data_IF_087758897642
#
_entry.id   IF_087758897642
#
_cell.length_a   1.000
_cell.length_b   1.000
_cell.length_c   1.000
_cell.angle_alpha   90.00
_cell.angle_beta   90.00
_cell.angle_gamma   90.00
#
_symmetry.space_group_name_H-M   'P 1'
#
loop_
_entity.id
_entity.type
_entity.pdbx_description
1 polymer ?
#
# COMPACT_ATOMS: atom_id res chain seq x y z
N UNK A 1 -2.32 6.48 -39.18
CA UNK A 1 -3.40 4.87 -39.49
C UNK A 1 -2.40 3.71 -39.12
N UNK A 2 -2.51 2.78 -38.26
CA UNK A 2 -1.96 1.62 -38.30
C UNK A 2 -1.46 1.04 -39.39
N UNK A 3 -0.83 0.83 -40.15
CA UNK A 3 -0.68 0.05 -41.32
C UNK A 3 -0.66 -1.64 -40.96
N UNK A 4 -1.79 -2.55 -40.96
CA UNK A 4 -2.10 -3.81 -40.98
C UNK A 4 -0.80 -4.78 -41.49
N UNK A 5 -0.48 -4.52 -42.38
CA UNK A 5 0.55 -5.07 -43.19
C UNK A 5 1.78 -5.21 -42.45
N UNK A 6 2.58 -4.76 -41.73
CA UNK A 6 3.52 -4.59 -41.11
C UNK A 6 3.51 -4.72 -39.45
N UNK A 7 4.39 -5.76 -39.07
CA UNK A 7 4.66 -6.04 -37.82
C UNK A 7 4.74 -4.39 -36.91
N UNK A 8 3.89 -5.06 -35.91
CA UNK A 8 3.59 -3.49 -34.87
C UNK A 8 5.23 -2.67 -34.15
N UNK A 9 6.02 -4.19 -34.14
CA UNK A 9 7.40 -3.68 -33.90
C UNK A 9 8.40 -3.04 -34.61
N UNK A 10 8.03 -3.33 -36.17
CA UNK A 10 8.20 -2.36 -37.07
C UNK A 10 7.24 -0.84 -37.43
N UNK A 11 6.75 -0.27 -36.68
CA UNK A 11 6.03 0.47 -36.69
C UNK A 11 6.55 1.68 -35.93
N UNK A 12 7.43 3.04 -36.37
CA UNK A 12 7.05 3.96 -35.75
C UNK A 12 6.02 4.60 -34.54
N UNK A 13 6.77 4.58 -33.63
CA UNK A 13 5.71 5.54 -32.26
C UNK A 13 4.84 6.85 -32.72
N UNK A 14 3.60 5.93 -32.66
CA UNK A 14 2.72 7.48 -32.45
C UNK A 14 3.08 8.68 -32.52
N UNK A 15 2.89 9.67 -32.69
CA UNK A 15 3.04 11.25 -31.99
C UNK A 15 2.03 11.21 -31.31
N UNK A 16 2.41 11.88 -29.99
CA UNK A 16 1.74 12.40 -28.91
C UNK A 16 1.37 13.92 -28.65
N UNK A 17 1.85 14.70 -29.53
CA UNK A 17 1.91 15.50 -29.40
C UNK A 17 0.57 16.34 -29.26
N UNK A 18 -0.30 16.12 -30.23
CA UNK A 18 -1.79 15.66 -29.74
C UNK A 18 -2.78 15.46 -28.56
N UNK A 19 -1.99 14.65 -27.88
CA UNK A 19 -2.52 13.87 -26.43
C UNK A 19 -2.42 15.92 -25.45
N UNK A 20 -3.70 16.08 -24.68
CA UNK A 20 -3.83 17.02 -24.03
C UNK A 20 -2.88 16.54 -22.69
N UNK A 21 -1.90 17.77 -22.29
CA UNK A 21 -1.12 17.02 -20.82
C UNK A 21 -2.06 17.97 -19.84
N UNK A 22 -1.99 16.85 -18.92
CA UNK A 22 -2.38 17.12 -17.29
C UNK A 22 -1.54 17.38 -16.65
N UNK A 23 -0.58 18.24 -16.67
CA UNK A 23 0.29 17.98 -15.92
C UNK A 23 -0.12 18.22 -13.93
N UNK A 24 -1.01 18.65 -13.74
CA UNK A 24 -1.54 18.44 -12.47
C UNK A 24 -2.21 17.10 -12.02
N UNK A 25 -3.23 16.39 -13.19
CA UNK A 25 -3.63 14.70 -12.79
C UNK A 25 -1.82 14.69 -12.58
N UNK A 26 -0.92 14.27 -13.32
CA UNK A 26 0.45 13.92 -13.34
C UNK A 26 1.03 13.46 -12.01
N UNK A 27 1.27 15.29 -11.30
CA UNK A 27 1.07 15.24 -9.95
C UNK A 27 0.65 14.52 -8.84
N UNK A 28 -0.62 14.71 -9.16
CA UNK A 28 -1.44 14.36 -7.88
C UNK A 28 -1.47 12.64 -7.94
N UNK A 29 -1.13 12.57 -9.22
CA UNK A 29 -1.06 10.89 -9.42
C UNK A 29 0.58 10.60 -8.54
N UNK A 30 1.46 10.61 -8.59
CA UNK A 30 2.27 11.01 -8.39
C UNK A 30 2.43 10.60 -6.92
N UNK A 31 1.53 11.26 -6.64
CA UNK A 31 1.47 11.38 -4.67
C UNK A 31 0.88 10.65 -4.15
N UNK A 32 -0.60 10.18 -4.91
CA UNK A 32 -1.05 8.71 -4.81
C UNK A 32 -0.27 7.82 -4.73
N UNK A 33 0.61 7.33 -6.11
CA UNK A 33 1.47 6.05 -5.72
C UNK A 33 2.48 6.58 -4.94
N UNK A 34 3.20 7.51 -4.39
CA UNK A 34 3.96 7.45 -3.12
C UNK A 34 3.06 7.52 -1.52
N UNK A 35 1.77 7.80 -1.93
CA UNK A 35 0.85 6.89 -0.28
C UNK A 35 0.68 5.89 -0.99
N UNK A 36 0.74 5.19 -1.75
CA UNK A 36 0.26 3.65 -1.64
C UNK A 36 1.66 2.73 -1.36
N UNK A 37 2.62 3.34 -2.09
CA UNK A 37 4.22 2.64 -1.85
C UNK A 37 4.52 2.78 -0.33
N UNK A 38 4.44 3.89 0.43
CA UNK A 38 4.51 4.26 1.65
C UNK A 38 3.71 3.58 2.72
N UNK A 39 2.27 2.94 2.51
CA UNK A 39 1.74 2.15 2.84
C UNK A 39 2.24 0.74 2.44
N UNK A 40 2.56 0.37 1.28
CA UNK A 40 3.03 -1.08 1.29
C UNK A 40 4.60 -1.41 2.17
N UNK A 41 5.46 -0.33 2.63
CA UNK A 41 6.55 -0.48 2.47
C UNK A 41 6.33 -0.40 4.34
N UNK A 42 5.00 -0.22 5.09
CA UNK A 42 4.77 -0.22 6.11
C UNK A 42 3.91 -1.65 6.28
N UNK A 43 3.73 -2.02 5.30
CA UNK A 43 3.28 -3.44 5.43
C UNK A 43 4.07 -4.77 5.30
N UNK A 44 5.48 -4.73 4.80
CA UNK A 44 6.61 -5.08 4.39
C UNK A 44 6.87 -5.44 5.55
N UNK A 45 7.92 -3.76 6.23
CA UNK A 45 8.15 -4.12 7.83
C UNK A 45 7.60 -4.54 8.82
N UNK A 46 6.14 -4.50 8.35
CA UNK A 46 5.34 -5.45 9.86
C UNK A 46 5.25 -6.86 9.10
N UNK A 47 5.53 -7.04 8.14
CA UNK A 47 5.21 -8.40 8.08
C UNK A 47 3.55 -8.93 7.55
N UNK A 48 2.92 -7.77 7.15
CA UNK A 48 1.65 -7.58 6.79
C UNK A 48 1.71 -8.14 5.43
N UNK A 49 0.90 -9.40 4.82
CA UNK A 49 0.30 -9.91 3.86
C UNK A 49 -0.83 -8.53 2.92
N UNK A 50 -0.52 -8.13 1.97
CA UNK A 50 -0.94 -7.26 1.17
C UNK A 50 -2.60 -7.75 0.91
N UNK A 51 -2.51 -8.72 0.92
CA UNK A 51 -3.92 -9.50 0.50
C UNK A 51 -5.05 -9.60 1.89
N UNK A 52 -4.24 -9.64 2.77
CA UNK A 52 -5.25 -9.20 4.33
C UNK A 52 -5.83 -7.81 4.44
N UNK A 53 -6.77 -7.38 4.43
CA UNK A 53 -7.87 -6.26 4.98
C UNK A 53 -7.37 -5.45 5.58
N UNK A 54 -7.00 -4.51 5.76
CA UNK A 54 -6.68 -3.77 7.06
C UNK A 54 -7.56 -2.70 7.48
N UNK A 55 -8.11 -2.11 9.01
CA UNK A 55 -9.03 -1.28 9.29
C UNK A 55 -9.38 -0.03 8.54
N UNK A 56 -8.13 0.78 8.30
CA UNK A 56 -7.81 2.14 7.85
C UNK A 56 -6.30 2.69 7.57
N UNK A 57 -6.99 3.53 6.64
CA UNK A 57 -5.60 4.19 6.31
C UNK A 57 -6.25 6.09 6.85
N UNK A 58 -4.90 6.52 7.14
CA UNK A 58 -5.28 7.83 7.65
C UNK A 58 -4.20 8.88 6.73
N UNK A 59 -4.52 9.38 6.15
CA UNK A 59 -4.04 11.01 5.01
C UNK A 59 -3.79 12.02 6.14
N UNK A 60 -2.24 12.49 6.19
CA UNK A 60 -2.45 13.31 7.71
C UNK A 60 -1.59 14.76 6.56
N UNK A 61 -2.08 15.66 6.07
CA UNK A 61 -1.27 16.79 6.01
C UNK A 61 -2.13 17.87 5.47
N UNK A 62 -2.25 19.37 5.03
CA UNK A 62 -2.04 19.92 4.88
C UNK A 62 -2.52 19.94 3.23
N UNK A 63 -4.23 20.69 3.16
CA UNK A 63 -4.58 20.16 1.31
C UNK A 63 -4.93 18.85 1.31
N UNK A 64 -5.14 17.55 2.44
CA UNK A 64 -5.29 16.51 1.99
C UNK A 64 -6.34 16.10 1.71
N UNK A 65 -7.54 17.30 1.36
CA UNK A 65 -9.03 16.71 0.74
C UNK A 65 -8.71 16.87 -1.25
N UNK A 66 -7.46 17.01 -1.46
CA UNK A 66 -7.26 16.11 -3.06
C UNK A 66 -7.62 15.24 -2.76
N UNK A 67 -7.03 14.57 -2.34
CA UNK A 67 -6.95 13.03 -2.56
C UNK A 67 -8.72 12.15 -2.15
N UNK A 68 -9.36 12.65 -1.81
CA UNK A 68 -11.09 12.27 -1.33
C UNK A 68 -11.40 11.72 -2.84
N UNK A 69 -10.82 12.33 -4.33
CA UNK A 69 -11.24 11.57 -5.42
C UNK A 69 -10.47 10.29 -5.88
N UNK A 70 -9.72 9.83 -4.99
CA UNK A 70 -8.51 8.84 -5.18
C UNK A 70 -8.86 8.08 -4.16
N UNK A 71 -9.92 8.27 -3.28
CA UNK A 71 -9.96 6.88 -2.51
C UNK A 71 -10.18 5.75 -2.41
N UNK A 72 -11.03 5.42 -3.66
CA UNK A 72 -11.24 4.11 -4.18
C UNK A 72 -9.71 3.57 -4.84
N UNK A 73 -8.99 3.95 -5.22
CA UNK A 73 -8.04 3.57 -6.24
C UNK A 73 -7.08 3.25 -4.96
N UNK A 74 -6.77 4.02 -3.83
CA UNK A 74 -5.83 3.69 -2.53
C UNK A 74 -6.03 2.87 -1.79
N UNK A 75 -7.69 2.99 -1.49
CA UNK A 75 -7.89 1.49 -1.15
C UNK A 75 -8.12 0.42 -1.60
N UNK A 76 -8.09 0.58 -2.75
CA UNK A 76 -8.21 -1.29 -3.85
C UNK A 76 -6.68 -1.16 -3.61
N UNK A 77 -5.40 -0.41 -3.95
CA UNK A 77 -4.22 -0.64 -3.94
C UNK A 77 -3.10 -0.74 -3.04
N UNK A 78 -3.37 -0.62 -1.81
CA UNK A 78 -3.73 -1.07 -0.57
C UNK A 78 -4.31 -1.90 0.73
N UNK A 79 -5.34 -2.49 0.37
CA UNK A 79 -6.56 -3.11 0.59
C UNK A 79 -6.90 -2.77 2.28
N UNK A 80 -7.28 -1.56 2.04
CA UNK A 80 -7.72 -1.38 3.29
C UNK A 80 -9.19 -0.73 3.35
N UNK A 81 -10.22 -1.01 4.25
CA UNK A 81 -11.80 -0.58 4.69
C UNK A 81 -11.67 0.92 4.36
N UNK A 82 -11.44 1.66 4.84
CA UNK A 82 -11.88 2.73 5.47
C UNK A 82 -10.51 3.76 4.67
N UNK A 83 -10.25 5.08 4.09
CA UNK A 83 -9.48 5.80 4.16
C UNK A 83 -10.41 7.73 5.25
N UNK A 84 -9.56 8.20 5.96
CA UNK A 84 -9.33 9.29 6.81
C UNK A 84 -8.60 10.12 6.18
N UNK A 85 -9.24 11.63 6.53
CA UNK A 85 -8.25 12.50 5.93
C UNK A 85 -7.80 13.50 7.58
N UNK A 86 -6.93 13.84 7.70
CA UNK A 86 -6.22 15.08 9.21
C UNK A 86 -5.50 15.84 8.22
N UNK A 87 -5.50 17.32 8.71
CA UNK A 87 -5.03 18.58 8.33
C UNK A 87 -3.87 19.26 9.38
N UNK A 88 -3.99 18.55 10.42
CA UNK A 88 -2.68 18.92 11.68
C UNK A 88 -2.18 17.82 11.67
N UNK A 89 -0.77 18.16 10.89
CA UNK A 89 0.31 17.20 11.26
C UNK A 89 1.00 17.24 12.66
N UNK A 90 1.15 18.33 13.32
CA UNK A 90 1.61 18.78 14.68
C UNK A 90 1.40 17.61 15.78
N UNK A 91 -0.10 16.81 15.31
CA UNK A 91 -0.70 15.99 16.46
C UNK A 91 0.39 14.33 16.05
N UNK A 92 0.45 14.11 14.94
CA UNK A 92 1.22 12.92 14.48
C UNK A 92 2.75 12.88 14.02
N UNK A 93 3.04 14.56 14.00
CA UNK A 93 4.80 14.59 13.59
C UNK A 93 4.93 15.79 14.04
N UNK A 94 6.48 16.09 13.42
CA UNK A 94 7.31 17.30 13.73
C UNK A 94 8.26 17.21 13.08
N UNK A 95 9.01 18.77 12.35
CA UNK A 95 9.57 18.74 11.53
C UNK A 95 11.42 19.06 12.21
N UNK A 96 11.94 17.54 11.70
CA UNK A 96 12.93 18.08 12.46
C UNK A 96 14.45 18.46 11.65
N UNK A 97 14.95 19.58 12.10
CA UNK A 97 16.60 19.98 10.74
C UNK A 97 17.35 19.01 10.85
N UNK A 98 17.56 18.71 9.63
CA UNK A 98 18.68 18.17 9.61
C UNK A 98 19.91 19.07 9.21
N UNK A 99 21.25 19.10 9.33
CA UNK A 99 22.46 19.67 9.05
C UNK A 99 22.98 19.38 8.15
N UNK A 100 23.70 19.54 7.12
CA UNK A 100 24.38 18.86 6.11
C UNK A 100 26.17 19.02 6.58
N UNK A 101 26.70 18.77 7.46
CA UNK A 101 28.05 18.99 7.84
C UNK A 101 28.84 19.25 7.23
N UNK A 102 28.43 18.26 5.46
CA UNK A 102 29.84 18.58 4.53
C UNK A 102 30.16 20.04 4.26
N UNK A 103 28.82 20.32 3.64
CA UNK A 103 28.31 21.97 3.19
C UNK A 103 28.23 23.04 4.23
N UNK A 104 28.03 22.67 5.31
CA UNK A 104 28.34 23.75 6.48
C UNK A 104 29.34 24.18 6.86
N UNK A 105 30.26 22.78 7.23
CA UNK A 105 31.74 23.01 7.82
C UNK A 105 32.24 23.38 7.02
N UNK A 106 32.71 24.02 5.63
CA UNK A 106 33.35 25.26 5.41
C UNK A 106 32.97 26.42 5.73
N UNK A 107 31.47 26.51 5.89
CA UNK A 107 30.89 27.81 5.98
C UNK A 107 31.09 28.93 7.22
N UNK A 108 30.64 27.88 8.58
CA UNK A 108 30.45 27.90 9.75
C UNK A 108 31.15 26.95 10.74
N UNK A 109 32.42 26.72 10.29
CA UNK A 109 33.37 25.93 11.15
C UNK A 109 33.20 26.24 12.68
N UNK A 110 33.46 27.19 13.06
CA UNK A 110 33.31 27.31 14.45
C UNK A 110 31.49 27.26 15.02
N UNK A 111 30.79 27.53 14.22
CA UNK A 111 29.89 28.22 14.62
C UNK A 111 28.69 26.55 14.82
N UNK A 112 29.31 25.44 13.89
CA UNK A 112 28.21 24.21 13.88
C UNK A 112 28.02 23.63 15.50
N UNK A 113 28.87 23.65 16.58
CA UNK A 113 28.61 23.15 17.54
C UNK A 113 27.22 23.72 18.22
N UNK A 114 26.97 24.83 18.10
CA UNK A 114 26.09 25.90 18.64
C UNK A 114 24.84 25.36 17.42
N UNK A 115 24.91 25.99 16.32
CA UNK A 115 24.07 25.20 15.08
C UNK A 115 23.32 23.74 15.87
N UNK A 116 24.29 22.75 15.92
CA UNK A 116 24.08 21.50 16.34
C UNK A 116 22.55 21.23 17.62
N UNK A 117 23.51 21.91 18.66
CA UNK A 117 22.88 22.35 19.83
C UNK A 117 21.39 23.12 19.75
N UNK A 118 21.40 24.26 19.08
CA UNK A 118 20.17 25.30 18.73
C UNK A 118 18.50 23.84 17.75
N UNK A 119 19.74 22.85 16.51
CA UNK A 119 18.87 22.16 16.67
C UNK A 119 17.61 21.06 17.16
N UNK A 120 19.16 20.56 18.30
CA UNK A 120 18.52 19.91 19.25
C UNK A 120 17.52 20.14 20.25
N UNK A 121 17.47 21.75 20.39
CA UNK A 121 16.71 22.57 21.32
C UNK A 121 15.23 23.11 20.44
N UNK A 122 15.68 22.64 18.96
CA UNK A 122 14.55 23.03 17.99
C UNK A 122 14.63 24.72 18.23
N UNK A 123 15.78 25.42 18.24
CA UNK A 123 15.94 26.97 18.10
C UNK A 123 16.32 27.04 16.84
N UNK A 124 14.94 27.04 15.89
CA UNK A 124 15.09 27.15 14.32
C UNK A 124 14.49 27.84 13.60
N UNK A 125 14.18 28.68 12.73
CA UNK A 125 13.13 29.29 12.35
C UNK A 125 12.98 28.81 10.56
N UNK A 126 11.69 28.69 9.79
CA UNK A 126 12.21 28.83 8.13
C UNK A 126 11.44 30.36 7.76
N UNK A 127 12.47 30.56 7.46
CA UNK A 127 11.89 31.72 6.45
C UNK A 127 11.17 31.53 5.66
N UNK A 128 11.16 32.36 4.42
CA UNK A 128 10.66 32.81 3.20
C UNK A 128 11.94 32.20 2.05
N UNK A 129 11.32 31.64 0.82
CA UNK A 129 11.85 30.91 0.14
C UNK A 129 12.81 29.52 0.15
N UNK A 130 12.48 28.70 1.18
CA UNK A 130 13.03 28.01 1.72
C UNK A 130 14.33 27.77 2.29
N UNK A 131 14.42 28.91 3.40
CA UNK A 131 15.68 29.53 3.80
C UNK A 131 15.35 29.25 5.72
N UNK A 132 16.30 28.74 6.12
CA UNK A 132 16.57 28.81 7.87
C UNK A 132 17.46 29.92 8.15
N UNK A 133 16.46 30.18 9.51
CA UNK A 133 17.58 31.45 10.37
C UNK A 133 17.53 29.75 11.48
N UNK A 134 19.28 30.07 11.99
CA UNK A 134 19.75 29.31 13.21
C UNK A 134 20.84 29.88 13.79
N UNK A 135 21.04 30.48 15.06
CA UNK A 135 22.33 31.36 15.66
C UNK A 135 22.33 32.21 15.13
N UNK A 136 21.59 33.21 14.16
CA UNK A 136 21.76 34.58 13.63
C UNK A 136 22.65 34.26 12.79
N UNK A 137 22.48 33.35 11.88
CA UNK A 137 22.75 33.21 10.56
C UNK A 137 21.59 32.42 9.26
N UNK A 138 22.06 32.05 8.16
CA UNK A 138 20.90 32.27 7.52
C UNK A 138 21.69 30.94 6.57
N UNK A 139 21.03 29.73 6.72
CA UNK A 139 20.53 28.79 6.11
C UNK A 139 20.25 28.04 4.75
N UNK A 140 20.93 28.31 3.81
CA UNK A 140 20.19 27.78 2.25
C UNK A 140 19.93 26.24 1.71
N UNK A 141 19.29 25.99 0.97
CA UNK A 141 18.47 24.40 0.50
C UNK A 141 19.75 23.63 0.66
N UNK A 142 20.56 23.66 0.40
CA UNK A 142 21.76 22.78 0.13
C UNK A 142 22.17 22.45 1.32
N UNK A 143 22.33 23.27 2.90
CA UNK A 143 23.39 23.99 3.58
C UNK A 143 21.92 22.37 4.73
N UNK A 144 20.86 22.18 4.91
CA UNK A 144 20.05 21.81 5.60
C UNK A 144 19.03 20.54 4.69
N UNK A 145 18.25 19.60 5.10
CA UNK A 145 16.79 19.19 4.83
C UNK A 145 15.83 19.50 6.36
N UNK A 146 14.94 19.31 5.79
CA UNK A 146 14.03 19.37 6.67
C UNK A 146 13.27 17.67 6.84
N UNK A 147 13.12 16.93 8.08
CA UNK A 147 12.58 15.73 8.00
C UNK A 147 11.38 15.93 8.68
N UNK A 148 10.29 15.24 8.27
CA UNK A 148 9.07 15.25 8.91
C UNK A 148 8.80 14.12 9.73
N UNK A 149 9.22 13.75 11.20
CA UNK A 149 9.37 12.42 11.73
C UNK A 149 8.15 12.66 12.61
N UNK A 150 7.93 11.01 12.57
CA UNK A 150 6.13 10.79 13.25
C UNK A 150 6.90 11.19 15.05
N UNK A 151 5.80 11.34 15.18
CA UNK A 151 5.79 11.22 16.76
C UNK A 151 5.12 9.73 17.09
N UNK A 152 5.37 9.83 18.96
CA UNK A 152 5.48 8.72 19.70
C UNK A 152 3.76 8.45 19.60
N UNK A 153 3.03 7.17 19.23
CA UNK A 153 1.90 7.08 18.62
C UNK A 153 2.06 5.45 19.38
N UNK A 154 0.80 4.83 19.39
CA UNK A 154 0.34 3.48 20.01
C UNK A 154 1.03 3.07 18.78
N UNK A 155 2.00 2.51 18.72
CA UNK A 155 2.65 1.52 17.55
C UNK A 155 2.26 -0.33 17.77
N UNK A 156 1.31 -0.55 18.40
CA UNK A 156 0.97 -1.69 18.88
C UNK A 156 -0.33 -1.99 17.85
N UNK A 157 -1.36 -0.61 17.52
CA UNK A 157 -2.24 -0.41 16.67
C UNK A 157 -1.99 0.42 15.67
N UNK A 158 -0.91 1.34 15.32
CA UNK A 158 -0.99 2.22 13.74
C UNK A 158 0.93 2.15 13.86
N UNK A 159 1.01 2.38 12.35
CA UNK A 159 2.50 2.32 12.08
C UNK A 159 2.05 3.49 11.20
N UNK A 160 2.84 4.68 11.45
CA UNK A 160 2.98 5.97 10.95
C UNK A 160 4.48 6.03 10.29
N UNK A 161 4.24 6.36 8.59
CA UNK A 161 5.51 6.68 7.93
C UNK A 161 5.36 8.61 7.39
N UNK A 162 6.18 9.65 6.72
CA UNK A 162 6.42 10.49 6.03
C UNK A 162 6.54 10.06 4.76
N UNK A 163 5.94 10.97 3.98
CA UNK A 163 6.31 10.82 2.17
C UNK A 163 7.80 11.70 2.09
N UNK A 164 8.12 10.64 0.52
CA UNK A 164 9.39 11.38 0.50
C UNK A 164 9.47 12.86 0.41
N UNK A 165 8.07 13.19 -0.33
CA UNK A 165 8.19 14.79 -0.64
C UNK A 165 8.03 15.83 1.29
N UNK A 166 7.82 14.88 2.29
CA UNK A 166 7.93 15.86 3.56
C UNK A 166 6.71 16.57 3.83
N UNK A 167 5.71 16.66 2.89
CA UNK A 167 4.26 17.50 2.87
C UNK A 167 3.15 16.62 3.77
N UNK A 168 3.41 15.49 3.59
CA UNK A 168 2.06 13.75 4.35
C UNK A 168 2.91 13.19 5.61
N UNK A 169 2.06 12.49 6.13
CA UNK A 169 2.10 11.56 6.86
C UNK A 169 1.12 10.75 6.28
N UNK A 170 1.63 9.26 6.00
CA UNK A 170 0.34 8.20 6.09
C UNK A 170 0.53 7.35 7.66
N UNK A 171 -1.03 7.20 8.29
CA UNK A 171 -0.82 6.12 9.03
C UNK A 171 -1.55 5.02 8.83
N UNK A 172 -1.31 3.89 9.19
CA UNK A 172 -1.49 2.51 9.16
C UNK A 172 -2.77 2.28 10.68
N UNK A 173 -3.96 1.58 10.21
CA UNK A 173 -3.86 0.98 11.45
C UNK A 173 -4.02 -0.52 11.33
N UNK A 174 -2.82 -1.09 12.20
CA UNK A 174 -2.22 -2.65 11.60
C UNK A 174 -2.93 -3.69 12.76
N UNK A 175 -4.56 -3.26 13.75
CA UNK A 175 -4.54 -4.45 14.43
C UNK A 175 -5.41 -4.90 13.55
N UNK A 176 -4.96 -6.54 13.52
CA UNK A 176 -5.93 -7.31 13.06
C UNK A 176 -6.99 -7.87 13.60
N UNK A 177 -8.58 -8.16 13.72
CA UNK A 177 -9.30 -8.62 14.20
C UNK A 177 -10.11 -9.49 13.40
N UNK A 178 -10.51 -10.50 14.20
CA UNK A 178 -11.16 -11.60 13.33
C UNK A 178 -12.23 -11.53 12.47
N UNK A 179 -12.21 -10.69 12.06
CA UNK A 179 -13.25 -10.20 10.60
C UNK A 179 -12.12 -9.96 9.66
N UNK A 180 -11.37 -8.86 9.65
CA UNK A 180 -10.20 -9.02 8.48
C UNK A 180 -8.98 -10.16 7.97
N UNK A 181 -8.95 -11.15 9.46
CA UNK A 181 -8.32 -12.12 9.22
C UNK A 181 -9.38 -13.13 8.63
N UNK A 182 -10.30 -13.44 8.99
CA UNK A 182 -11.08 -14.52 8.04
C UNK A 182 -11.34 -13.71 6.41
N UNK A 183 -11.83 -12.31 6.54
CA UNK A 183 -11.76 -12.43 4.86
C UNK A 183 -9.95 -12.60 4.40
N UNK A 184 -8.99 -12.30 4.80
CA UNK A 184 -8.04 -12.62 4.66
C UNK A 184 -7.89 -13.62 4.00
N UNK A 185 -7.33 -14.69 4.77
CA UNK A 185 -8.03 -16.66 4.50
C UNK A 185 -8.70 -16.50 3.34
N UNK A 186 -9.90 -16.19 3.62
CA UNK A 186 -10.85 -15.95 2.10
C UNK A 186 -10.54 -15.47 0.62
N UNK A 187 -9.67 -14.73 0.65
CA UNK A 187 -9.30 -13.78 -0.51
C UNK A 187 -7.51 -14.73 -1.16
N UNK A 188 -7.04 -15.21 0.50
CA UNK A 188 -6.14 -16.44 0.38
C UNK A 188 -6.48 -17.72 -0.88
N UNK A 189 -7.78 -18.38 -0.46
CA UNK A 189 -8.47 -18.98 -1.49
C UNK A 189 -8.85 -19.40 -2.68
N UNK A 190 -9.60 -17.29 -2.36
CA UNK A 190 -9.86 -16.92 -3.92
C UNK A 190 -8.91 -16.92 -4.96
N UNK A 191 -7.82 -16.40 -4.82
CA UNK A 191 -6.22 -16.87 -5.18
C UNK A 191 -5.95 -17.86 -6.05
N UNK A 192 -5.79 -18.83 -4.52
CA UNK A 192 -5.67 -20.25 -4.95
C UNK A 192 -6.53 -21.25 -5.80
N UNK A 193 -7.88 -20.78 -6.01
CA UNK A 193 -9.05 -21.06 -7.08
C UNK A 193 -8.72 -20.34 -8.43
N UNK A 194 -8.34 -19.20 -8.75
CA UNK A 194 -8.08 -18.94 -10.10
C UNK A 194 -6.69 -18.69 -10.38
N UNK A 195 -5.64 -19.27 -9.92
CA UNK A 195 -4.59 -19.78 -10.02
C UNK A 195 -5.00 -21.36 -11.01
N UNK A 196 -5.59 -21.92 -9.57
CA UNK A 196 -6.20 -23.19 -10.09
C UNK A 196 -7.00 -23.52 -12.03
N UNK A 197 -7.93 -22.39 -12.25
CA UNK A 197 -8.51 -22.07 -12.86
C UNK A 197 -7.72 -22.23 -14.31
N UNK A 198 -6.38 -21.30 -13.96
CA UNK A 198 -5.71 -21.12 -15.11
C UNK A 198 -4.53 -22.53 -15.39
N UNK A 199 -4.16 -22.79 -14.03
CA UNK A 199 -3.73 -24.64 -14.23
C UNK A 199 -4.67 -25.41 -14.85
N UNK A 200 -6.30 -25.48 -14.78
CA UNK A 200 -6.88 -26.01 -15.73
C UNK A 200 -7.33 -25.72 -17.07
N UNK A 201 -6.79 -24.48 -17.52
CA UNK A 201 -6.46 -24.09 -18.88
C UNK A 201 -8.07 -23.68 -19.12
N UNK A 202 -8.66 -22.98 -18.25
CA UNK A 202 -10.37 -22.91 -18.43
C UNK A 202 -10.09 -21.59 -18.72
N UNK A 203 -11.40 -20.90 -19.59
CA UNK A 203 -11.54 -19.87 -19.67
C UNK A 203 -11.96 -18.90 -18.65
N UNK A 204 -12.15 -17.22 -19.08
CA UNK A 204 -12.00 -16.09 -18.10
C UNK A 204 -13.70 -16.26 -17.40
N UNK A 205 -14.75 -16.62 -18.34
CA UNK A 205 -16.15 -16.86 -18.28
C UNK A 205 -16.66 -17.92 -17.59
N UNK A 206 -15.77 -19.00 -17.84
CA UNK A 206 -16.28 -20.12 -17.34
C UNK A 206 -16.83 -20.25 -16.06
N UNK A 207 -17.89 -21.05 -16.01
CA UNK A 207 -18.39 -21.50 -14.45
C UNK A 207 -18.30 -22.44 -14.50
N UNK A 208 -17.96 -23.11 -13.00
CA UNK A 208 -17.31 -23.96 -12.18
C UNK A 208 -18.01 -24.05 -11.13
N UNK A 209 -17.94 -26.01 -10.32
CA UNK A 209 -18.03 -26.31 -9.27
C UNK A 209 -16.76 -26.59 -8.53
N UNK A 210 -16.83 -26.06 -7.10
CA UNK A 210 -15.80 -26.72 -6.46
C UNK A 210 -15.50 -26.96 -4.99
N UNK A 211 -14.97 -27.88 -4.86
CA UNK A 211 -14.50 -28.88 -4.02
C UNK A 211 -13.59 -28.44 -2.89
N UNK A 212 -13.67 -27.89 -1.86
CA UNK A 212 -12.67 -27.55 -0.46
C UNK A 212 -12.89 -28.38 0.32
N UNK A 213 -11.07 -28.87 0.43
CA UNK A 213 -11.13 -29.72 2.14
C UNK A 213 -9.39 -29.32 2.39
N UNK A 214 -9.21 -29.13 3.63
CA UNK A 214 -8.25 -28.72 4.20
C UNK A 214 -8.59 -29.23 5.69
N UNK A 215 -6.88 -30.08 6.33
CA UNK A 215 -7.02 -30.54 7.76
C UNK A 215 -6.99 -29.57 8.60
N UNK A 216 -6.92 -27.97 8.27
CA UNK A 216 -6.88 -27.24 9.27
C UNK A 216 -8.61 -26.65 9.49
N UNK A 217 -8.89 -26.80 10.49
CA UNK A 217 -10.43 -26.25 10.72
C UNK A 217 -10.86 -24.94 10.33
N UNK A 218 -10.23 -24.05 10.77
CA UNK A 218 -9.84 -22.73 10.83
C UNK A 218 -9.78 -22.31 9.32
N UNK A 219 -9.67 -22.91 8.19
CA UNK A 219 -9.27 -22.00 6.71
C UNK A 219 -10.89 -22.56 6.78
N UNK A 220 -11.36 -24.03 6.68
CA UNK A 220 -12.90 -24.44 6.55
C UNK A 220 -13.98 -23.73 6.82
N UNK A 221 -13.73 -23.37 8.33
CA UNK A 221 -14.51 -22.30 8.76
C UNK A 221 -15.17 -20.75 8.09
N UNK A 222 -13.36 -20.05 7.79
CA UNK A 222 -13.13 -19.22 7.11
C UNK A 222 -14.12 -19.04 5.96
N UNK A 223 -13.71 -20.43 5.10
CA UNK A 223 -14.63 -20.29 3.44
C UNK A 223 -16.01 -20.18 3.92
N UNK A 224 -16.43 -21.19 4.63
CA UNK A 224 -17.61 -21.25 4.69
C UNK A 224 -18.38 -19.95 5.66
N UNK A 225 -17.65 -18.99 6.01
CA UNK A 225 -18.23 -18.05 6.67
C UNK A 225 -18.37 -17.07 5.71
N UNK A 226 -16.98 -16.82 4.27
CA UNK A 226 -16.82 -15.90 3.41
C UNK A 226 -17.13 -16.54 1.97
N UNK A 227 -17.97 -17.68 1.93
CA UNK A 227 -18.87 -18.53 0.70
C UNK A 227 -19.15 -17.78 -0.31
N UNK A 228 -20.03 -16.59 -0.02
CA UNK A 228 -20.41 -15.58 -0.99
C UNK A 228 -19.79 -14.91 -1.93
N UNK A 229 -18.62 -14.39 -1.12
CA UNK A 229 -17.42 -13.53 -1.23
C UNK A 229 -16.17 -14.24 -2.70
N UNK A 230 -16.25 -15.55 -1.96
CA UNK A 230 -15.79 -16.93 -2.99
C UNK A 230 -16.32 -17.02 -4.28
N UNK A 231 -17.22 -17.66 -3.76
CA UNK A 231 -18.15 -17.68 -4.79
C UNK A 231 -18.60 -16.40 -6.12
N UNK A 232 -18.47 -14.86 -5.82
CA UNK A 232 -18.48 -14.24 -6.39
C UNK A 232 -17.48 -13.29 -7.65
N UNK A 233 -16.31 -13.62 -6.81
CA UNK A 233 -15.03 -13.79 -7.11
C UNK A 233 -14.50 -14.57 -7.88
N UNK A 234 -14.83 -16.08 -7.80
CA UNK A 234 -14.40 -16.77 -8.21
C UNK A 234 -15.21 -17.70 -9.63
N UNK A 235 -16.47 -17.12 -10.09
CA UNK A 235 -17.58 -17.34 -10.82
C UNK A 235 -17.93 -18.78 -10.82
N UNK A 236 -17.80 -19.54 -9.30
CA UNK A 236 -18.41 -20.61 -8.84
C UNK A 236 -19.96 -20.56 -8.83
N UNK A 237 -20.47 -21.83 -9.01
CA UNK A 237 -21.89 -22.19 -9.30
C UNK A 237 -22.08 -22.85 -8.08
N UNK A 238 -21.12 -23.44 -7.35
CA UNK A 238 -21.18 -24.76 -6.75
C UNK A 238 -20.19 -24.80 -5.69
N UNK A 239 -20.33 -24.40 -4.29
CA UNK A 239 -19.06 -24.32 -3.45
C UNK A 239 -19.32 -25.34 -2.79
N UNK A 240 -18.91 -26.37 -2.13
CA UNK A 240 -19.07 -27.79 -0.88
C UNK A 240 -17.55 -27.60 -0.22
N UNK A 241 -17.20 -27.81 0.81
CA UNK A 241 -16.83 -27.82 1.51
C UNK A 241 -16.80 -29.31 2.31
N UNK A 242 -15.63 -29.79 2.37
CA UNK A 242 -15.57 -31.26 2.11
C UNK A 242 -14.87 -31.53 3.79
N UNK A 243 -15.57 -32.62 4.22
CA UNK A 243 -14.63 -32.81 5.97
C UNK A 243 -13.94 -34.13 6.30
N UNK A 244 -13.50 -34.50 4.62
CA UNK A 244 -12.83 -35.52 4.03
C UNK A 244 -12.01 -35.26 2.77
N UNK A 245 -10.89 -35.71 3.41
CA UNK A 245 -9.79 -35.25 1.89
C UNK A 245 -10.61 -36.08 0.27
N UNK A 246 -10.31 -35.21 -0.64
CA UNK A 246 -10.87 -35.16 -2.02
C UNK A 246 -10.39 -36.39 -2.64
N UNK A 247 -10.91 -37.52 -3.05
CA UNK A 247 -10.95 -38.42 -4.01
C UNK A 247 -10.48 -37.97 -5.32
N UNK A 248 -9.63 -38.79 -6.20
CA UNK A 248 -9.39 -38.21 -7.29
C UNK A 248 -10.43 -38.85 -8.59
N UNK A 249 -11.95 -39.24 -8.43
CA UNK A 249 -12.87 -39.73 -8.98
C UNK A 249 -13.54 -38.37 -8.72
N UNK A 250 -13.32 -37.68 -8.46
CA UNK A 250 -14.22 -35.99 -8.57
C UNK A 250 -13.46 -34.52 -8.89
N UNK A 251 -13.12 -34.81 -10.41
CA UNK A 251 -12.98 -33.72 -10.90
C UNK A 251 -11.19 -33.43 -10.89
N UNK A 252 -10.84 -32.23 -11.58
CA UNK A 252 -9.17 -31.87 -11.49
C UNK A 252 -9.11 -31.67 -9.95
N UNK A 253 -7.90 -32.31 -9.39
CA UNK A 253 -7.25 -31.76 -8.03
C UNK A 253 -6.00 -30.85 -8.04
N UNK A 254 -6.25 -30.24 -6.81
CA UNK A 254 -4.98 -29.11 -6.91
C UNK A 254 -4.40 -28.95 -5.52
N UNK A 255 -3.51 -29.30 -5.17
CA UNK A 255 -3.19 -28.65 -3.77
C UNK A 255 -2.52 -27.37 -3.72
N UNK A 256 -2.57 -26.54 -2.92
CA UNK A 256 -2.23 -25.31 -2.46
C UNK A 256 -2.08 -25.31 -0.75
N UNK A 257 -0.82 -24.55 -0.83
CA UNK A 257 -0.37 -23.62 0.24
C UNK A 257 -0.97 -22.47 0.69
N UNK A 258 -1.63 -22.55 1.77
CA UNK A 258 -1.71 -21.07 2.46
C UNK A 258 -0.87 -20.82 3.47
N UNK A 259 -0.82 -19.93 3.92
CA UNK A 259 -0.37 -19.21 5.41
C UNK A 259 -0.53 -20.29 6.42
N UNK A 260 -1.94 -20.19 6.55
CA UNK A 260 -2.71 -20.66 7.38
C UNK A 260 -2.90 -22.57 7.54
N UNK A 261 -2.19 -22.90 6.10
CA UNK A 261 -1.35 -24.44 6.34
C UNK A 261 -2.38 -24.72 4.97
N UNK A 262 -2.98 -26.27 4.55
CA UNK A 262 -2.60 -26.43 3.26
C UNK A 262 -4.45 -26.71 2.69
N UNK A 263 -4.32 -26.55 1.35
CA UNK A 263 -5.99 -26.40 0.77
C UNK A 263 -5.84 -27.41 -0.29
N UNK A 264 -6.93 -28.60 -0.58
CA UNK A 264 -6.96 -28.94 -1.60
C UNK A 264 -8.83 -28.42 -2.10
N UNK A 265 -8.28 -28.46 -3.35
CA UNK A 265 -9.35 -27.70 -4.17
C UNK A 265 -9.52 -28.69 -5.28
N UNK A 266 -10.89 -28.97 -5.57
CA UNK A 266 -11.22 -29.88 -6.62
C UNK A 266 -12.08 -29.00 -7.51
N UNK A 267 -11.91 -29.01 -9.06
CA UNK A 267 -12.81 -28.33 -9.62
C UNK A 267 -13.25 -29.18 -11.15
N UNK A 268 -15.02 -28.94 -11.29
CA UNK A 268 -15.66 -29.63 -11.94
C UNK A 268 -16.56 -29.03 -13.06
#
# INVERSE_FOLDING_TARGET
MINRNISIHLQDLPDASFLPSDYKLIEEMDLVRNICSSVLSIRDHKNLRVRLPLSSLTIIGKNSEKFTKYFEIIAEEVNVKKISLATDISQYGEYKLQLNFKKIGAKFGAKIKAMTQAVKENKWELLTNNKISICDETLENDDFEIKLSTKNIDESKFAIISLPSNDYLVMLNIEITEELESEGIARDIIRAIQQNRKDAMLDITDRINVKLFSSHSKILENAKKNAQLIKSQTLIDNLEICHEKISENNGKIFESTLDDGDLQIAIF
#
